data_IF_981413195121
#
_entry.id   IF_981413195121
#
_cell.length_a   1.000
_cell.length_b   1.000
_cell.length_c   1.000
_cell.angle_alpha   90.00
_cell.angle_beta   90.00
_cell.angle_gamma   90.00
#
_symmetry.space_group_name_H-M   'P 1'
#
loop_
_entity.id
_entity.type
_entity.pdbx_description
1 polymer ?
#
# COMPACT_ATOMS: atom_id res chain seq x y z
N UNK A 1 0.43 9.10 15.03
CA UNK A 1 0.45 9.02 16.50
C UNK A 1 1.17 9.59 17.23
N UNK A 2 0.85 9.83 18.18
CA UNK A 2 0.92 11.45 19.24
C UNK A 2 2.06 10.72 20.60
N UNK A 3 3.28 10.74 19.87
CA UNK A 3 3.84 9.95 21.12
C UNK A 3 4.72 11.46 22.28
N UNK A 4 4.11 11.61 23.08
CA UNK A 4 4.61 12.60 24.36
C UNK A 4 5.43 11.92 25.02
N UNK A 5 6.59 12.57 24.92
CA UNK A 5 7.87 11.78 25.71
C UNK A 5 8.76 12.98 26.13
N UNK A 6 8.82 13.56 27.96
CA UNK A 6 9.07 14.12 28.39
C UNK A 6 10.97 13.74 28.27
N UNK A 7 12.17 15.06 27.69
CA UNK A 7 13.11 14.85 27.65
C UNK A 7 13.60 15.09 26.52
N UNK A 8 13.12 15.16 25.30
CA UNK A 8 13.55 14.59 24.14
C UNK A 8 13.81 15.87 23.36
N UNK A 9 14.22 17.06 23.91
CA UNK A 9 13.91 18.10 22.88
C UNK A 9 15.25 18.25 21.39
N UNK A 10 15.79 17.65 22.05
CA UNK A 10 16.74 17.11 20.81
C UNK A 10 16.68 16.67 19.73
N UNK A 11 15.80 15.13 19.92
CA UNK A 11 14.66 14.52 18.75
C UNK A 11 13.89 15.49 18.49
N UNK A 12 13.41 16.05 19.11
CA UNK A 12 12.00 17.30 18.18
C UNK A 12 12.75 18.66 17.24
N UNK A 13 14.26 19.27 17.78
CA UNK A 13 14.73 19.62 16.97
C UNK A 13 15.33 19.04 15.99
N UNK A 14 15.92 17.95 15.70
CA UNK A 14 16.45 17.24 14.94
C UNK A 14 15.27 16.72 13.72
N UNK A 15 13.98 16.29 14.06
CA UNK A 15 13.18 15.69 13.27
C UNK A 15 12.53 17.31 12.70
N UNK A 16 12.29 18.80 13.33
CA UNK A 16 12.18 19.50 12.53
C UNK A 16 13.15 19.97 11.35
N UNK A 17 14.77 19.99 11.64
CA UNK A 17 15.15 20.22 11.00
C UNK A 17 15.41 19.62 9.88
N UNK A 18 14.54 18.45 9.43
CA UNK A 18 15.34 17.28 8.31
C UNK A 18 14.29 18.27 7.48
N UNK A 19 14.73 18.27 6.06
CA UNK A 19 13.57 18.65 5.43
C UNK A 19 12.40 17.73 4.72
N UNK A 20 11.37 18.85 4.51
CA UNK A 20 10.19 17.64 3.78
C UNK A 20 10.79 17.00 2.90
N UNK A 21 11.55 17.33 1.85
CA UNK A 21 11.85 16.97 0.80
C UNK A 21 12.46 15.05 1.10
N UNK A 22 12.93 15.11 1.98
CA UNK A 22 13.83 14.14 2.86
C UNK A 22 12.30 13.02 3.14
N UNK A 23 11.82 13.40 3.70
CA UNK A 23 10.57 12.41 4.18
C UNK A 23 9.69 11.72 3.13
N UNK A 24 9.34 13.08 2.43
CA UNK A 24 9.17 12.54 1.08
C UNK A 24 9.33 12.09 -0.18
N UNK A 25 10.66 11.76 0.04
CA UNK A 25 11.61 10.82 -0.62
C UNK A 25 11.36 9.91 -0.61
N UNK A 26 11.80 9.33 0.75
CA UNK A 26 11.13 8.08 1.17
C UNK A 26 10.17 7.35 1.06
N UNK A 27 9.20 8.12 1.29
CA UNK A 27 7.47 7.95 1.53
C UNK A 27 7.34 7.35 -0.34
N UNK A 28 7.82 8.49 -1.09
CA UNK A 28 7.35 8.45 -2.29
C UNK A 28 8.49 6.59 -3.04
N UNK A 29 9.33 6.75 -2.61
CA UNK A 29 10.55 5.51 -2.88
C UNK A 29 9.30 4.22 -2.54
N UNK A 30 9.08 4.36 -1.39
CA UNK A 30 8.28 3.36 -0.97
C UNK A 30 6.72 2.89 -1.46
N UNK A 31 6.02 3.95 -1.97
CA UNK A 31 4.46 3.59 -2.81
C UNK A 31 5.09 2.81 -3.94
N UNK A 32 5.91 3.89 -4.37
CA UNK A 32 6.57 3.20 -6.00
C UNK A 32 7.11 1.83 -6.39
N UNK A 33 7.46 1.31 -4.97
CA UNK A 33 7.98 -0.22 -4.82
C UNK A 33 7.29 -0.82 -4.85
N UNK A 34 6.07 -0.46 -3.76
CA UNK A 34 4.68 -1.15 -3.84
C UNK A 34 4.19 -1.37 -4.78
N UNK A 35 4.33 -0.48 -5.98
CA UNK A 35 3.51 -0.08 -7.17
C UNK A 35 3.71 -1.40 -8.22
N UNK A 36 4.97 -0.90 -7.93
CA UNK A 36 5.97 -2.04 -8.94
C UNK A 36 6.12 -3.37 -9.01
N UNK A 37 5.77 -3.54 -7.72
CA UNK A 37 5.86 -5.38 -6.79
C UNK A 37 5.05 -5.76 -7.03
N UNK A 38 3.62 -4.80 -7.40
CA UNK A 38 2.12 -5.59 -7.35
C UNK A 38 2.24 -5.56 -8.97
N UNK A 39 3.13 -5.61 -10.25
CA UNK A 39 3.18 -5.73 -11.15
C UNK A 39 4.21 -7.44 -11.49
N UNK A 40 4.65 -7.73 -10.77
CA UNK A 40 5.65 -8.82 -10.56
C UNK A 40 4.82 -9.89 -9.73
N UNK A 41 5.28 -11.31 -10.30
CA UNK A 41 4.53 -12.55 -9.63
C UNK A 41 5.85 -12.68 -8.36
N UNK A 42 4.95 -12.74 -6.83
CA UNK A 42 3.39 -13.07 -7.12
C UNK A 42 3.07 -12.22 -6.38
N UNK A 43 2.62 -11.30 -7.38
CA UNK A 43 1.80 -10.21 -7.14
C UNK A 43 0.20 -9.92 -6.89
N UNK A 44 -0.46 -9.23 -8.00
CA UNK A 44 -1.64 -8.69 -8.00
C UNK A 44 -2.09 -9.84 -9.00
N UNK A 45 -2.96 -10.61 -8.96
CA UNK A 45 -3.18 -12.17 -9.79
C UNK A 45 -4.21 -10.92 -11.06
N UNK A 46 -3.68 -11.82 -12.33
CA UNK A 46 -4.02 -11.36 -13.68
C UNK A 46 -5.54 -11.62 -13.95
N UNK A 47 -5.65 -13.12 -13.56
CA UNK A 47 -7.37 -13.49 -13.89
C UNK A 47 -7.00 -14.23 -15.41
N UNK A 48 -8.42 -14.84 -15.78
CA UNK A 48 -8.40 -15.33 -17.06
C UNK A 48 -9.60 -14.33 -17.81
N UNK A 49 -9.37 -14.26 -19.23
CA UNK A 49 -10.33 -13.61 -20.19
C UNK A 49 -11.43 -14.02 -20.23
N UNK A 50 -12.50 -13.05 -19.54
CA UNK A 50 -14.36 -13.27 -19.76
C UNK A 50 -14.90 -12.27 -20.53
N UNK A 51 -15.92 -12.71 -20.95
CA UNK A 51 -17.14 -12.01 -21.86
C UNK A 51 -16.86 -10.23 -20.98
N UNK A 52 -16.67 -10.88 -19.19
CA UNK A 52 -16.93 -9.28 -18.80
C UNK A 52 -15.90 -8.74 -18.23
N UNK A 53 -14.79 -9.56 -18.43
CA UNK A 53 -13.73 -9.18 -17.67
C UNK A 53 -12.11 -9.38 -18.62
N UNK A 54 -11.23 -8.70 -18.85
CA UNK A 54 -10.30 -8.66 -19.75
C UNK A 54 -8.80 -9.07 -18.65
N UNK A 55 -8.02 -10.34 -19.26
CA UNK A 55 -7.06 -9.87 -18.32
C UNK A 55 -6.41 -8.87 -17.71
N UNK A 56 -5.60 -9.05 -16.38
CA UNK A 56 -4.66 -7.92 -15.96
C UNK A 56 -5.58 -6.36 -15.58
N UNK A 57 -7.31 -6.55 -15.72
CA UNK A 57 -7.65 -5.36 -15.13
C UNK A 57 -7.51 -5.31 -13.74
N UNK A 58 -7.38 -6.00 -12.83
CA UNK A 58 -7.36 -5.62 -12.03
C UNK A 58 -5.38 -4.40 -11.61
N UNK A 59 -4.60 -5.21 -12.17
CA UNK A 59 -3.60 -5.15 -12.39
C UNK A 59 -3.37 -3.63 -12.81
N UNK A 60 -4.16 -3.63 -13.73
CA UNK A 60 -4.12 -1.84 -14.62
C UNK A 60 -5.14 -1.23 -13.97
N UNK A 61 -5.92 -1.54 -12.93
CA UNK A 61 -6.43 -0.53 -11.70
C UNK A 61 -5.67 0.16 -10.92
N UNK A 62 -4.39 -0.38 -10.26
CA UNK A 62 -3.68 0.23 -9.31
C UNK A 62 -3.16 1.20 -9.75
N UNK A 63 -3.51 2.14 -8.28
CA UNK A 63 -3.39 3.44 -8.30
C UNK A 63 -2.63 3.94 -7.27
N UNK A 64 -1.55 5.48 -7.56
CA UNK A 64 -0.74 5.63 -6.71
C UNK A 64 -0.86 7.05 -6.73
N UNK A 65 -0.93 7.55 -5.50
CA UNK A 65 -1.11 8.89 -5.18
C UNK A 65 0.08 9.09 -4.48
N UNK A 66 0.84 9.84 -4.87
CA UNK A 66 2.22 10.65 -4.28
C UNK A 66 2.22 11.38 -2.83
N UNK A 67 2.51 11.51 -2.56
CA UNK A 67 2.83 12.14 -1.19
C UNK A 67 2.91 13.95 -1.37
N UNK A 68 2.00 14.58 -0.87
CA UNK A 68 1.54 15.66 -0.60
C UNK A 68 2.14 15.97 0.86
N UNK A 69 2.89 16.87 1.73
CA UNK A 69 3.27 17.55 3.15
C UNK A 69 2.07 18.14 2.74
N UNK A 70 1.34 18.18 4.21
CA UNK A 70 0.40 19.34 4.57
C UNK A 70 1.05 19.42 6.01
N UNK A 71 2.16 20.31 6.72
CA UNK A 71 2.96 20.92 8.00
C UNK A 71 3.29 19.34 8.62
N UNK A 72 2.64 18.94 9.53
CA UNK A 72 2.82 17.76 10.18
C UNK A 72 3.02 16.15 9.38
N UNK A 73 1.60 16.10 8.86
CA UNK A 73 0.97 15.33 8.05
C UNK A 73 1.68 14.63 6.32
N UNK A 74 2.79 13.56 6.31
CA UNK A 74 2.78 12.92 5.05
C UNK A 74 2.09 12.17 4.69
N UNK A 75 0.88 11.83 3.55
CA UNK A 75 0.06 11.39 3.15
C UNK A 75 0.07 11.08 1.98
N UNK A 76 0.21 9.23 1.47
CA UNK A 76 0.87 8.86 0.40
C UNK A 76 -0.56 7.84 0.23
N UNK A 77 -0.87 7.18 -0.85
CA UNK A 77 -2.51 6.19 -1.26
C UNK A 77 -1.81 5.13 -2.58
N UNK A 78 -1.60 3.81 -2.01
CA UNK A 78 -1.54 3.60 -2.88
C UNK A 78 -3.03 2.37 -2.75
N UNK A 79 -3.77 1.71 -4.19
CA UNK A 79 -4.23 0.97 -3.80
C UNK A 79 -5.34 0.64 -5.20
N UNK A 80 -6.38 0.17 -5.51
CA UNK A 80 -7.49 -0.29 -7.02
C UNK A 80 -8.13 0.55 -6.79
N UNK A 81 -9.09 0.35 -7.83
CA UNK A 81 -10.36 1.37 -8.43
C UNK A 81 -11.05 0.08 -8.49
N UNK A 82 -10.92 -0.89 -9.45
CA UNK A 82 -12.00 -1.84 -9.72
C UNK A 82 -13.03 -2.20 -8.21
N UNK A 83 -14.37 -2.75 -8.68
CA UNK A 83 -15.04 -2.53 -7.32
C UNK A 83 -15.06 -4.35 -6.83
N UNK A 84 -14.43 -4.97 -7.62
CA UNK A 84 -14.12 -6.01 -7.13
C UNK A 84 -13.21 -6.84 -6.45
N UNK A 85 -11.94 -5.42 -6.32
CA UNK A 85 -11.17 -5.42 -5.72
C UNK A 85 -10.90 -6.05 -4.20
N UNK A 86 -11.74 -5.76 -3.52
CA UNK A 86 -11.86 -6.54 -2.07
C UNK A 86 -12.19 -7.91 -2.10
N UNK A 87 -12.65 -8.17 -2.81
CA UNK A 87 -13.45 -9.66 -3.08
C UNK A 87 -12.02 -10.35 -3.43
N UNK A 88 -11.45 -10.00 -4.36
CA UNK A 88 -10.35 -10.75 -4.93
C UNK A 88 -8.96 -10.79 -3.40
N UNK A 89 -9.38 -9.83 -2.87
CA UNK A 89 -8.37 -9.61 -1.57
C UNK A 89 -8.42 -10.59 -0.35
N UNK A 90 -10.56 -10.06 0.16
CA UNK A 90 -10.26 -10.99 1.15
C UNK A 90 -11.39 -12.52 1.13
N UNK A 91 -11.40 -12.41 -0.73
CA UNK A 91 -12.40 -13.58 -0.70
C UNK A 91 -14.03 -12.65 -0.51
N UNK A 92 -15.24 -14.18 -0.94
CA UNK A 92 -16.17 -13.71 -1.47
C UNK A 92 -17.18 -15.03 -1.16
N UNK A 93 -18.35 -15.38 -0.87
CA UNK A 93 -19.33 -16.23 -0.85
C UNK A 93 -19.73 -16.42 -2.44
N UNK A 94 -19.85 -17.57 -2.70
CA UNK A 94 -20.52 -17.79 -4.28
C UNK A 94 -21.81 -18.49 -4.08
N UNK A 95 -22.33 -17.41 -4.19
CA UNK A 95 -23.83 -17.79 -4.92
C UNK A 95 -24.43 -17.78 -6.04
N UNK A 96 -25.83 -18.49 -6.02
CA UNK A 96 -26.06 -18.95 -7.29
C UNK A 96 -27.77 -19.77 -6.64
N UNK A 97 -28.46 -18.62 -7.83
CA UNK A 97 -29.82 -18.78 -7.32
C UNK A 97 -30.32 -18.98 -5.49
N UNK A 98 -29.72 -17.59 -5.16
CA UNK A 98 -30.20 -16.84 -4.04
C UNK A 98 -29.26 -17.91 -2.66
N UNK A 99 -28.74 -19.27 -3.26
CA UNK A 99 -28.19 -20.21 -2.09
C UNK A 99 -26.41 -20.06 -2.44
N UNK A 100 -25.80 -20.06 -1.32
CA UNK A 100 -24.28 -20.02 -1.47
C UNK A 100 -24.24 -21.53 -1.65
N UNK A 101 -23.44 -21.66 -2.86
CA UNK A 101 -23.00 -23.26 -3.13
C UNK A 101 -21.50 -23.11 -2.57
N UNK A 102 -20.52 -21.99 -2.88
CA UNK A 102 -19.03 -22.45 -2.24
C UNK A 102 -18.26 -21.17 -1.84
N UNK A 103 -17.23 -21.17 -1.37
CA UNK A 103 -16.10 -19.53 -0.83
C UNK A 103 -15.21 -19.44 -1.74
N UNK A 104 -14.94 -18.21 -2.34
CA UNK A 104 -13.81 -18.02 -2.36
C UNK A 104 -13.07 -17.39 -1.98
N UNK A 105 -11.34 -17.74 -1.70
CA UNK A 105 -10.49 -17.78 -0.81
C UNK A 105 -9.96 -16.61 -1.44
N UNK A 106 -9.59 -15.16 -0.37
CA UNK A 106 -8.97 -14.27 -1.17
C UNK A 106 -7.25 -14.50 -1.06
N UNK A 107 -6.78 -13.84 -1.91
CA UNK A 107 -5.40 -13.67 -2.59
C UNK A 107 -4.68 -13.13 -1.49
N UNK A 108 -5.12 -12.38 -1.26
CA UNK A 108 -4.36 -11.29 0.31
C UNK A 108 -3.40 -10.79 -0.99
N UNK A 109 -3.47 -10.25 -2.14
CA UNK A 109 -2.48 -9.45 -2.90
C UNK A 109 -1.85 -8.30 -2.35
N UNK A 110 -2.60 -7.00 -1.78
CA UNK A 110 -2.73 -6.05 -1.22
C UNK A 110 -1.44 -5.60 0.82
N UNK A 111 -2.60 -7.22 0.47
CA UNK A 111 -2.29 -7.04 2.20
C UNK A 111 -0.64 -7.78 2.58
N UNK A 112 -0.43 -8.76 1.78
CA UNK A 112 1.12 -9.11 1.57
C UNK A 112 2.13 -8.00 0.89
N UNK A 113 1.65 -7.10 0.15
CA UNK A 113 2.68 -6.14 -0.81
C UNK A 113 2.89 -5.08 0.46
N UNK A 114 1.83 -4.67 1.11
CA UNK A 114 1.91 -4.09 2.29
C UNK A 114 2.97 -4.43 3.00
N UNK A 115 2.39 -5.94 4.04
CA UNK A 115 3.37 -6.18 4.70
C UNK A 115 5.17 -6.37 4.49
N UNK A 116 4.91 -6.80 3.67
CA UNK A 116 6.34 -6.77 2.87
C UNK A 116 7.18 -5.04 3.36
N UNK A 117 6.65 -4.32 2.31
CA UNK A 117 7.06 -2.74 2.33
C UNK A 117 6.97 -2.18 3.66
N UNK A 118 6.54 -2.37 4.83
CA UNK A 118 6.56 -2.24 6.23
C UNK A 118 7.76 -2.28 6.58
N UNK A 119 8.19 -3.06 6.64
CA UNK A 119 9.74 -3.78 7.04
C UNK A 119 10.86 -2.62 6.17
N UNK A 120 10.88 -2.76 5.06
CA UNK A 120 11.41 -1.43 4.02
C UNK A 120 11.22 0.07 4.17
N UNK A 121 9.83 0.20 4.52
CA UNK A 121 10.35 1.37 5.18
C UNK A 121 10.31 1.83 6.08
N UNK A 122 10.39 0.91 6.95
CA UNK A 122 10.78 1.40 8.33
C UNK A 122 12.42 0.99 8.64
N UNK A 123 12.88 0.46 7.69
CA UNK A 123 14.60 0.19 7.40
C UNK A 123 14.97 2.16 6.99
N UNK A 124 14.49 2.55 5.97
CA UNK A 124 14.19 3.18 5.32
C UNK A 124 14.48 4.84 5.90
N UNK A 125 13.28 5.24 6.89
CA UNK A 125 12.83 5.73 7.54
C UNK A 125 14.15 5.91 8.90
N UNK A 126 14.57 4.73 9.41
CA UNK A 126 15.91 4.47 10.46
C UNK A 126 16.81 4.94 10.20
N UNK A 127 17.15 4.95 8.45
CA UNK A 127 18.59 5.03 7.79
C UNK A 127 18.61 6.64 7.69
N UNK A 128 17.21 7.28 7.55
CA UNK A 128 17.39 8.39 7.05
C UNK A 128 17.19 8.70 8.62
N UNK A 129 17.00 8.96 9.64
CA UNK A 129 16.88 9.71 11.24
C UNK A 129 18.49 9.23 11.42
N UNK A 130 19.35 8.55 10.95
CA UNK A 130 20.88 8.36 11.19
C UNK A 130 21.45 9.01 10.55
N UNK A 131 21.44 9.58 8.99
CA UNK A 131 21.93 10.36 8.66
C UNK A 131 22.61 11.71 8.90
#
# INVERSE_FOLDING_TARGET
MRMSMTGMPALEVKLRSMSEKRWNRVANKNLTEMFNRAARPPGTPIGKNTKRHKSGELLRSRRLKKVNSSKDVITGNFGYIKDYAPHVEYGHRIVRNGKQVGYANGTKYLFNNVKKQREIYRQDMLNELRR
#
